data_IF_800945654608
#
_entry.id   IF_800945654608
#
_cell.length_a   1.000
_cell.length_b   1.000
_cell.length_c   1.000
_cell.angle_alpha   90.00
_cell.angle_beta   90.00
_cell.angle_gamma   90.00
#
_symmetry.space_group_name_H-M   'P 1'
#
loop_
_entity.id
_entity.type
_entity.pdbx_description
1 polymer ?
#
# COMPACT_ATOMS: atom_id res chain seq x y z
N UNK A 1 10.10 4.06 -18.29
CA UNK A 1 9.27 4.56 -18.75
C UNK A 1 8.11 3.47 -19.07
N UNK A 2 8.28 2.77 -19.79
CA UNK A 2 7.24 1.28 -19.30
C UNK A 2 6.15 1.23 -18.19
N UNK A 3 6.45 1.76 -16.81
CA UNK A 3 5.54 1.75 -16.02
C UNK A 3 5.46 3.49 -15.60
N UNK A 4 3.98 3.77 -15.66
CA UNK A 4 3.62 4.91 -15.79
C UNK A 4 1.71 4.90 -15.11
N UNK A 5 1.70 5.86 -14.16
CA UNK A 5 0.57 5.71 -13.93
C UNK A 5 0.47 7.06 -13.35
N UNK A 6 -1.11 7.86 -14.20
CA UNK A 6 -1.74 9.37 -13.33
C UNK A 6 -2.70 8.58 -12.35
N UNK A 7 -2.96 8.51 -10.95
CA UNK A 7 -3.76 8.31 -10.72
C UNK A 7 -4.30 9.59 -10.08
N UNK A 8 -5.90 10.17 -10.52
CA UNK A 8 -6.19 11.20 -10.19
C UNK A 8 -7.43 11.24 -9.11
N UNK A 9 -7.27 11.98 -7.49
CA UNK A 9 -8.32 11.91 -7.06
C UNK A 9 -9.59 13.03 -6.81
N UNK A 10 -10.91 13.23 -6.64
CA UNK A 10 -12.02 13.55 -6.40
C UNK A 10 -11.34 14.64 -4.83
N UNK A 11 -12.31 15.51 -4.92
CA UNK A 11 -12.25 16.24 -3.98
C UNK A 11 -12.22 16.11 -2.04
N UNK A 12 -12.61 14.60 -2.01
CA UNK A 12 -12.45 13.81 -0.90
C UNK A 12 -11.01 12.90 -0.67
N UNK A 13 -10.36 13.35 -1.78
CA UNK A 13 -8.91 12.12 -1.55
C UNK A 13 -9.15 10.64 -2.24
N UNK A 14 -10.56 10.29 -2.74
CA UNK A 14 -10.60 9.13 -3.12
C UNK A 14 -9.99 9.21 -4.45
N UNK A 15 -9.95 7.74 -5.35
CA UNK A 15 -9.95 7.48 -6.48
C UNK A 15 -10.97 7.88 -7.15
N UNK A 16 -11.10 8.41 -8.26
CA UNK A 16 -12.30 9.09 -9.40
C UNK A 16 -12.85 7.63 -9.63
N UNK A 17 -14.57 7.49 -9.45
CA UNK A 17 -15.45 6.55 -9.85
C UNK A 17 -15.23 6.55 -11.83
N UNK A 18 -15.28 5.13 -12.44
CA UNK A 18 -15.60 5.26 -13.34
C UNK A 18 -16.50 6.33 -14.14
N UNK A 19 -17.26 6.54 -14.19
CA UNK A 19 -18.22 7.92 -14.15
C UNK A 19 -17.54 9.11 -14.47
N UNK A 20 -16.77 9.29 -13.21
CA UNK A 20 -15.67 10.57 -13.39
C UNK A 20 -14.59 10.29 -14.35
N UNK A 21 -13.81 9.19 -14.05
CA UNK A 21 -12.91 9.21 -15.18
C UNK A 21 -13.16 9.40 -16.64
N UNK A 22 -14.77 8.77 -16.74
CA UNK A 22 -15.29 9.20 -18.59
C UNK A 22 -15.37 10.69 -18.58
N UNK A 23 -15.86 11.34 -17.90
CA UNK A 23 -16.02 13.23 -17.55
C UNK A 23 -14.81 13.49 -17.88
N UNK A 24 -13.80 12.77 -17.35
CA UNK A 24 -12.30 13.66 -17.89
C UNK A 24 -11.35 12.98 -19.03
N UNK A 25 -12.32 11.82 -19.36
CA UNK A 25 -11.87 11.47 -20.70
C UNK A 25 -12.57 12.14 -22.16
N UNK A 26 -13.85 12.82 -21.78
CA UNK A 26 -14.71 13.40 -23.18
C UNK A 26 -14.17 14.82 -22.90
N UNK A 27 -13.98 15.56 -22.14
CA UNK A 27 -13.28 16.51 -21.78
C UNK A 27 -11.85 16.62 -22.62
N UNK A 28 -10.66 15.84 -22.51
CA UNK A 28 -9.85 15.56 -22.96
C UNK A 28 -9.94 15.25 -24.67
N UNK A 29 -10.98 14.52 -24.93
CA UNK A 29 -11.14 14.22 -26.24
C UNK A 29 -12.02 15.27 -27.33
N UNK A 30 -12.73 15.99 -26.33
CA UNK A 30 -13.36 17.49 -27.65
C UNK A 30 -12.18 18.36 -27.06
N UNK A 31 -10.87 18.52 -26.70
CA UNK A 31 -9.85 19.56 -26.36
C UNK A 31 -10.56 20.60 -25.61
N UNK A 32 -11.72 20.80 -25.00
CA UNK A 32 -12.42 21.49 -23.82
C UNK A 32 -11.30 22.15 -23.19
N UNK A 33 -10.58 22.70 -23.06
CA UNK A 33 -9.21 23.38 -22.38
C UNK A 33 -9.55 24.67 -22.38
N UNK A 34 -9.77 25.21 -21.30
CA UNK A 34 -9.86 26.61 -20.78
C UNK A 34 -8.08 27.20 -20.40
N UNK A 35 -7.85 28.09 -21.59
CA UNK A 35 -6.42 28.08 -21.10
C UNK A 35 -6.42 29.93 -20.77
N UNK A 36 -5.75 30.11 -19.64
CA UNK A 36 -5.36 31.42 -19.33
C UNK A 36 -4.37 32.09 -19.58
N UNK A 37 -4.46 33.57 -19.95
CA UNK A 37 -3.52 34.85 -20.28
C UNK A 37 -2.29 34.39 -19.89
N UNK A 38 -1.01 34.99 -20.06
CA UNK A 38 0.60 34.41 -19.35
C UNK A 38 0.12 35.31 -18.08
N UNK A 39 -0.45 36.52 -18.30
CA UNK A 39 -0.59 36.85 -16.65
C UNK A 39 -1.27 36.56 -15.70
N UNK A 40 -1.91 35.68 -15.83
CA UNK A 40 -2.85 35.06 -15.25
C UNK A 40 -2.20 33.46 -14.54
N UNK A 41 -1.16 33.09 -15.15
CA UNK A 41 -0.57 31.92 -14.60
C UNK A 41 -1.18 31.67 -13.19
N UNK A 42 -1.12 30.39 -12.49
CA UNK A 42 -0.97 29.88 -11.47
C UNK A 42 0.81 29.89 -10.70
N UNK A 43 0.67 29.92 -10.22
CA UNK A 43 2.30 30.07 -9.13
C UNK A 43 2.37 28.43 -8.87
N UNK A 44 3.20 27.89 -8.93
CA UNK A 44 4.27 26.51 -8.39
C UNK A 44 4.92 27.15 -7.02
N UNK A 45 4.43 25.95 -6.35
CA UNK A 45 4.53 26.05 -4.54
C UNK A 45 5.24 24.25 -4.74
N UNK A 46 6.05 24.38 -3.68
CA UNK A 46 6.61 23.49 -3.23
C UNK A 46 6.42 23.40 -1.53
N UNK A 47 5.74 21.64 -0.97
CA UNK A 47 5.71 21.34 -0.35
C UNK A 47 6.76 20.30 0.04
N UNK A 48 7.56 19.83 1.22
CA UNK A 48 7.93 19.14 0.95
C UNK A 48 7.33 18.30 2.33
N UNK A 49 6.41 18.37 3.13
CA UNK A 49 6.11 18.02 4.42
C UNK A 49 5.30 17.11 4.57
N UNK A 50 4.37 16.43 3.46
CA UNK A 50 4.01 16.03 3.27
C UNK A 50 4.05 14.02 3.45
N UNK A 51 5.02 14.07 3.68
CA UNK A 51 6.04 12.80 4.03
C UNK A 51 6.06 12.55 5.62
N UNK A 52 6.19 13.54 6.23
CA UNK A 52 6.57 13.46 7.70
C UNK A 52 4.88 13.42 8.23
N UNK A 53 3.65 14.69 7.54
CA UNK A 53 2.25 14.68 8.09
C UNK A 53 1.60 13.17 7.52
N UNK A 54 2.26 12.20 6.71
CA UNK A 54 1.71 11.24 6.64
C UNK A 54 1.91 9.94 7.63
N UNK A 55 3.32 9.98 8.02
CA UNK A 55 4.19 8.93 8.79
C UNK A 55 3.57 9.25 10.69
N UNK A 56 3.51 10.53 10.73
CA UNK A 56 2.40 11.32 11.58
C UNK A 56 1.29 10.83 12.08
N UNK A 57 0.20 10.71 10.83
CA UNK A 57 -1.27 10.42 10.82
C UNK A 57 -1.20 8.95 10.97
N UNK A 58 0.08 8.00 10.62
CA UNK A 58 -0.15 6.57 10.47
C UNK A 58 0.20 6.02 12.16
N UNK A 59 1.21 7.43 12.85
CA UNK A 59 1.30 6.24 14.18
C UNK A 59 0.18 6.68 14.97
N UNK A 60 -0.19 7.79 14.70
CA UNK A 60 -1.31 8.12 15.23
C UNK A 60 -2.68 7.08 15.19
N UNK A 61 -2.67 6.08 14.50
CA UNK A 61 -3.73 4.89 14.22
C UNK A 61 -4.07 4.18 15.13
N UNK A 62 -5.46 4.00 16.08
CA UNK A 62 -5.41 3.16 16.91
C UNK A 62 -5.25 2.22 17.39
N UNK A 63 -5.11 1.33 15.78
CA UNK A 63 -4.38 -0.18 16.02
C UNK A 63 -2.49 -0.13 16.02
N UNK A 64 -2.53 0.67 15.62
CA UNK A 64 -0.59 1.12 15.59
C UNK A 64 -0.48 1.51 16.77
N UNK A 65 0.61 0.06 17.40
CA UNK A 65 1.37 0.44 18.83
C UNK A 65 2.88 0.78 18.54
N UNK A 66 3.22 1.84 18.35
CA UNK A 66 4.79 1.80 18.05
C UNK A 66 5.22 2.25 19.27
N UNK A 67 5.14 2.39 20.84
CA UNK A 67 5.94 2.10 21.59
C UNK A 67 6.04 0.69 21.77
N UNK A 68 5.10 0.23 21.75
CA UNK A 68 5.13 -1.92 21.70
C UNK A 68 5.94 -2.35 21.02
N UNK A 69 5.95 -2.21 19.33
CA UNK A 69 7.21 -2.36 18.43
C UNK A 69 8.36 -1.96 18.57
N UNK A 70 8.97 -0.65 19.19
CA UNK A 70 10.08 0.13 19.62
C UNK A 70 10.59 -1.21 21.03
N UNK A 71 9.82 -1.94 21.60
CA UNK A 71 10.32 -2.43 22.77
C UNK A 71 10.81 -3.86 22.39
N UNK A 72 10.53 -4.46 21.32
CA UNK A 72 10.86 -5.56 20.31
C UNK A 72 12.43 -5.70 19.90
N UNK A 73 12.85 -4.31 19.31
CA UNK A 73 14.10 -4.29 18.56
C UNK A 73 14.36 -5.01 17.38
N UNK A 74 13.36 -4.83 16.90
CA UNK A 74 13.14 -5.53 15.38
C UNK A 74 14.57 -5.40 14.03
N UNK A 75 14.96 -6.44 13.96
CA UNK A 75 15.55 -6.15 12.31
C UNK A 75 14.79 -6.09 11.36
N UNK A 76 15.05 -5.39 10.36
CA UNK A 76 14.18 -5.11 9.04
C UNK A 76 14.76 -5.35 7.58
N UNK A 77 14.67 -6.19 6.82
CA UNK A 77 14.80 -5.27 5.11
C UNK A 77 14.42 -4.96 4.47
N UNK A 78 14.10 -3.92 4.34
CA UNK A 78 13.14 -2.86 3.37
C UNK A 78 13.55 -2.78 2.05
N UNK A 79 13.23 -3.52 0.81
CA UNK A 79 13.15 -3.24 -0.47
C UNK A 79 12.37 -2.32 -1.12
N UNK A 80 12.32 -1.16 -1.42
CA UNK A 80 11.78 0.03 -1.80
C UNK A 80 11.78 0.14 -3.55
N UNK A 81 12.47 -0.77 -3.86
CA UNK A 81 12.36 -1.08 -5.69
C UNK A 81 12.91 0.29 -6.48
N UNK A 82 13.78 1.03 -5.40
CA UNK A 82 14.21 2.48 -5.71
C UNK A 82 13.48 3.19 -6.44
N UNK A 83 12.24 3.12 -6.05
CA UNK A 83 11.36 4.14 -5.34
C UNK A 83 10.80 5.09 -4.63
N UNK A 84 9.65 5.66 -4.53
CA UNK A 84 9.53 6.39 -3.35
C UNK A 84 9.00 5.43 -1.68
N UNK A 85 8.96 4.38 -2.11
CA UNK A 85 9.28 3.10 -0.86
C UNK A 85 10.25 2.93 0.11
N UNK A 86 11.62 3.41 -0.85
CA UNK A 86 12.89 3.53 -0.43
C UNK A 86 13.17 4.64 0.81
N UNK A 87 12.10 5.89 0.77
CA UNK A 87 12.06 7.00 1.93
C UNK A 87 11.05 6.65 2.98
N UNK A 88 9.97 5.95 2.32
CA UNK A 88 8.94 6.82 3.16
C UNK A 88 8.89 5.30 4.56
N UNK A 89 8.90 3.93 3.86
CA UNK A 89 9.31 3.01 4.68
C UNK A 89 10.11 2.66 5.83
N UNK A 90 11.47 3.00 5.72
CA UNK A 90 12.71 3.06 6.02
C UNK A 90 12.50 4.50 7.18
N UNK A 91 11.80 5.26 6.84
CA UNK A 91 11.36 6.75 8.44
C UNK A 91 10.33 6.21 8.90
N UNK A 92 9.36 5.72 8.50
CA UNK A 92 8.62 5.01 9.02
C UNK A 92 8.99 4.04 10.26
N UNK A 93 10.05 3.27 10.18
CA UNK A 93 10.17 1.85 11.22
C UNK A 93 11.15 2.52 11.96
N UNK A 94 12.05 3.31 11.50
CA UNK A 94 12.92 4.11 12.35
C UNK A 94 12.38 4.96 13.45
N UNK A 95 11.44 5.76 13.22
CA UNK A 95 10.22 6.30 13.92
C UNK A 95 9.54 5.37 14.78
N UNK A 96 9.32 4.23 14.34
CA UNK A 96 9.21 2.49 15.72
C UNK A 96 10.04 2.43 16.50
N UNK A 97 11.53 2.78 16.21
CA UNK A 97 12.65 1.85 16.75
C UNK A 97 12.93 1.08 16.40
N UNK A 98 12.89 0.50 15.01
CA UNK A 98 13.10 -0.74 14.07
C UNK A 98 14.56 -0.48 13.69
N UNK A 99 15.70 -1.19 13.19
CA UNK A 99 16.60 -1.33 12.86
C UNK A 99 16.71 -1.81 11.28
N UNK A 100 16.57 -0.51 10.51
CA UNK A 100 16.37 -0.63 8.80
C UNK A 100 17.71 -1.11 8.23
N UNK A 101 17.66 -2.64 7.47
CA UNK A 101 18.74 -2.89 6.54
C UNK A 101 17.40 -2.13 4.50
N UNK A 102 18.82 -1.28 4.31
CA UNK A 102 17.85 -1.05 2.81
C UNK A 102 18.06 -1.76 2.08
N UNK A 103 17.63 -1.94 1.25
CA UNK A 103 17.98 -2.19 -0.13
C UNK A 103 17.07 -2.46 -1.42
N UNK A 104 18.11 -1.26 -2.18
CA UNK A 104 17.22 -0.76 -3.17
C UNK A 104 16.26 0.50 -2.90
N UNK A 105 16.79 1.09 -2.07
CA UNK A 105 15.84 2.57 -1.45
C UNK A 105 16.69 3.58 -2.01
N UNK A 106 17.25 3.70 -3.07
CA UNK A 106 17.54 4.97 -3.89
C UNK A 106 16.29 5.40 -4.55
N UNK A 107 15.79 6.48 -4.66
CA UNK A 107 14.94 6.80 -5.37
C UNK A 107 14.76 7.53 -6.88
N UNK A 108 15.92 6.44 -7.28
CA UNK A 108 16.36 7.16 -8.64
C UNK A 108 15.24 6.40 -10.02
N UNK A 109 14.24 5.89 -10.03
CA UNK A 109 13.21 4.76 -10.72
C UNK A 109 13.80 4.01 -11.45
N UNK A 110 15.22 3.46 -11.41
CA UNK A 110 15.83 2.47 -12.06
C UNK A 110 15.61 1.03 -11.24
N UNK A 111 14.44 0.66 -11.70
CA UNK A 111 13.88 -0.53 -10.98
C UNK A 111 15.12 -2.01 -11.15
N UNK A 112 15.38 -2.41 -9.71
CA UNK A 112 16.47 -3.98 -10.00
C UNK A 112 16.09 -4.85 -10.64
N UNK A 113 14.66 -5.19 -10.50
CA UNK A 113 13.73 -6.24 -10.74
C UNK A 113 12.47 -5.72 -11.02
N UNK A 114 11.89 -6.50 -11.61
CA UNK A 114 10.16 -6.26 -11.90
C UNK A 114 9.56 -5.75 -10.39
N UNK A 115 8.90 -4.23 -10.81
CA UNK A 115 8.51 -3.78 -9.36
C UNK A 115 7.39 -4.33 -9.03
N UNK A 116 6.91 -5.53 -9.46
CA UNK A 116 5.81 -6.79 -8.82
C UNK A 116 6.35 -7.03 -7.46
N UNK A 117 5.77 -7.56 -6.35
CA UNK A 117 6.65 -7.72 -5.44
C UNK A 117 5.69 -9.96 -5.54
N UNK A 118 6.34 -10.31 -6.83
CA UNK A 118 6.03 -11.62 -6.92
C UNK A 118 6.97 -12.37 -6.51
N UNK A 119 6.79 -13.55 -5.69
CA UNK A 119 7.83 -14.51 -5.23
C UNK A 119 9.07 -14.61 -6.16
N UNK A 120 9.15 -14.78 -7.63
CA UNK A 120 10.18 -14.71 -8.51
C UNK A 120 10.82 -13.72 -8.80
N UNK A 121 10.36 -12.32 -8.26
CA UNK A 121 11.31 -11.21 -8.44
C UNK A 121 12.24 -10.70 -6.93
N UNK A 122 11.99 -11.71 -6.04
CA UNK A 122 12.53 -11.43 -4.65
C UNK A 122 13.16 -11.92 -4.07
N UNK A 123 14.02 -12.80 -5.17
CA UNK A 123 14.93 -13.54 -4.65
C UNK A 123 16.75 -12.86 -3.68
N UNK A 124 17.04 -11.59 -4.20
CA UNK A 124 17.92 -10.58 -3.46
C UNK A 124 17.43 -10.36 -2.15
N UNK A 125 16.27 -9.73 -1.64
CA UNK A 125 15.85 -9.50 -0.15
C UNK A 125 15.57 -10.96 0.60
N UNK A 126 14.78 -12.08 -0.13
CA UNK A 126 14.85 -13.69 0.64
C UNK A 126 16.14 -13.37 1.37
N UNK A 127 17.28 -13.57 0.41
CA UNK A 127 18.91 -13.97 1.03
C UNK A 127 18.88 -12.77 2.09
N UNK A 128 19.01 -11.76 1.61
CA UNK A 128 19.52 -10.58 2.75
C UNK A 128 19.20 -10.39 3.58
N UNK A 129 17.72 -11.06 4.07
CA UNK A 129 16.86 -11.49 5.32
C UNK A 129 17.86 -12.50 6.14
N UNK A 130 18.18 -12.90 5.63
CA UNK A 130 18.80 -14.47 6.14
C UNK A 130 20.35 -14.24 6.59
N UNK A 131 20.56 -13.22 5.63
CA UNK A 131 22.18 -12.90 5.78
C UNK A 131 22.47 -12.00 6.91
N UNK A 132 21.34 -10.97 7.30
CA UNK A 132 21.47 -10.00 8.09
C UNK A 132 20.70 -10.67 8.72
N UNK A 133 20.60 -12.06 9.15
CA UNK A 133 19.89 -12.25 10.29
C UNK A 133 18.31 -11.84 10.52
N UNK A 134 17.96 -10.75 9.64
CA UNK A 134 16.58 -10.16 10.02
C UNK A 134 15.41 -10.25 10.45
N UNK A 135 14.75 -10.11 11.62
CA UNK A 135 13.38 -10.83 11.52
C UNK A 135 12.27 -11.01 10.85
N UNK A 136 12.47 -9.90 9.66
CA UNK A 136 11.88 -10.17 8.60
C UNK A 136 12.00 -9.21 7.62
N UNK A 137 11.38 -9.15 6.29
CA UNK A 137 11.64 -8.68 5.39
C UNK A 137 10.13 -7.84 4.10
N UNK A 138 10.26 -6.66 4.22
CA UNK A 138 9.11 -5.79 3.72
C UNK A 138 9.90 -5.69 2.52
N UNK A 139 8.65 -5.48 1.48
CA UNK A 139 8.31 -5.76 0.39
C UNK A 139 7.64 -4.80 -0.17
N UNK A 140 7.84 -3.13 -0.81
CA UNK A 140 7.25 -2.17 -2.02
C UNK A 140 7.19 -2.09 -2.83
N UNK A 141 6.03 -1.87 -3.84
CA UNK A 141 6.14 -1.55 -5.19
C UNK A 141 6.47 -0.19 -5.16
N UNK A 142 6.20 0.43 -6.89
CA UNK A 142 6.75 1.95 -6.62
C UNK A 142 5.89 2.96 -5.83
N UNK A 143 4.85 2.66 -5.76
CA UNK A 143 3.65 3.76 -5.74
C UNK A 143 3.49 3.61 -4.14
N UNK A 144 3.79 2.18 -3.68
CA UNK A 144 3.30 1.81 -2.13
C UNK A 144 1.94 1.46 -1.89
N UNK A 145 0.97 1.06 -3.05
CA UNK A 145 0.35 0.39 -2.45
C UNK A 145 -0.02 -0.83 -2.53
N UNK A 146 1.04 -1.82 -2.69
CA UNK A 146 1.04 -3.62 -2.77
C UNK A 146 2.02 -3.67 -1.77
N UNK A 147 2.15 -4.36 -0.50
CA UNK A 147 2.85 -4.96 0.59
C UNK A 147 2.97 -6.27 0.65
N UNK A 148 4.42 -6.93 0.26
CA UNK A 148 4.50 -8.27 0.64
C UNK A 148 5.58 -7.96 1.89
N UNK A 149 5.72 -9.48 2.42
CA UNK A 149 6.20 -10.10 3.47
C UNK A 149 7.57 -11.17 3.78
N UNK A 150 9.05 -11.16 3.86
CA UNK A 150 9.51 -12.56 3.59
C UNK A 150 9.38 -12.25 5.09
N UNK A 151 9.65 -14.23 5.45
CA UNK A 151 9.91 -14.12 6.62
C UNK A 151 11.38 -14.57 7.42
N UNK A 152 11.73 -14.68 8.40
CA UNK A 152 13.00 -14.72 8.84
C UNK A 152 13.74 -15.94 8.42
N UNK A 153 13.64 -16.93 7.45
CA UNK A 153 13.60 -17.71 7.13
C UNK A 153 14.06 -17.98 5.84
N UNK A 154 13.52 -16.36 5.58
CA UNK A 154 14.07 -16.11 3.55
C UNK A 154 12.67 -16.56 2.67
N UNK A 155 11.79 -17.63 3.06
CA UNK A 155 10.32 -17.88 2.68
C UNK A 155 9.54 -16.36 2.56
N UNK A 156 9.25 -16.26 1.25
CA UNK A 156 7.64 -15.23 1.11
C UNK A 156 6.44 -15.75 2.17
N UNK A 157 6.34 -14.35 2.72
CA UNK A 157 4.92 -15.04 3.59
C UNK A 157 3.21 -14.75 2.68
N UNK A 158 3.78 -14.60 1.26
CA UNK A 158 2.29 -14.85 0.65
C UNK A 158 1.96 -13.35 0.20
N UNK A 159 1.57 -12.70 -0.84
CA UNK A 159 0.96 -11.15 -1.10
C UNK A 159 -0.51 -11.53 -0.64
N UNK A 160 -1.04 -12.11 -0.65
CA UNK A 160 -2.59 -12.94 -0.06
C UNK A 160 -2.39 -12.76 0.81
N UNK A 161 -1.77 -13.02 1.65
CA UNK A 161 -2.25 -13.01 3.40
C UNK A 161 -1.97 -11.90 3.85
N UNK A 162 -1.02 -10.81 3.12
CA UNK A 162 -1.04 -9.26 4.02
C UNK A 162 -1.87 -9.14 3.90
N UNK A 163 -3.25 -8.75 3.50
CA UNK A 163 -4.75 -8.52 3.60
C UNK A 163 -5.11 -9.19 4.53
N UNK A 164 -4.67 -11.12 4.85
CA UNK A 164 -5.32 -11.45 5.44
C UNK A 164 -5.12 -11.48 7.03
N UNK A 165 -3.99 -11.37 7.16
CA UNK A 165 -3.14 -10.98 8.29
C UNK A 165 -3.86 -9.62 9.41
N UNK A 166 -3.50 -8.78 8.59
CA UNK A 166 -3.86 -7.28 8.88
C UNK A 166 -5.94 -7.25 9.30
N UNK A 167 -6.34 -8.28 8.48
CA UNK A 167 -7.98 -8.19 8.66
C UNK A 167 -7.98 -9.31 9.64
N UNK A 168 -7.47 -10.13 10.58
CA UNK A 168 -7.49 -11.02 11.49
C UNK A 168 -7.19 -9.96 12.54
N UNK A 169 -6.26 -9.03 12.77
CA UNK A 169 -5.79 -7.93 13.52
C UNK A 169 -7.52 -7.32 14.28
N UNK A 170 -6.91 -6.35 12.83
CA UNK A 170 -8.61 -5.67 13.08
C UNK A 170 -9.96 -5.90 13.35
N UNK A 171 -10.01 -7.07 13.04
CA UNK A 171 -11.77 -8.07 13.73
C UNK A 171 -11.15 -8.58 14.81
N UNK A 172 -9.81 -8.65 15.38
CA UNK A 172 -10.33 -9.10 16.35
C UNK A 172 -10.17 -8.00 17.31
N UNK A 173 -10.15 -6.48 17.74
CA UNK A 173 -10.28 -5.34 17.91
C UNK A 173 -11.68 -5.02 17.84
N UNK A 174 -11.78 -5.28 16.41
CA UNK A 174 -13.90 -4.47 16.20
C UNK A 174 -13.79 -5.46 14.96
N UNK A 175 -15.47 -5.91 15.33
CA UNK A 175 -15.82 -7.14 14.41
C UNK A 175 -16.52 -6.50 13.55
N UNK A 176 -16.57 -6.87 11.99
CA UNK A 176 -17.49 -6.14 11.35
C UNK A 176 -17.15 -6.83 9.81
N UNK A 177 -17.38 -6.24 8.53
CA UNK A 177 -17.55 -6.77 7.59
C UNK A 177 -16.45 -6.63 6.77
N UNK A 178 -16.26 -7.54 5.61
CA UNK A 178 -14.81 -7.18 5.18
C UNK A 178 -15.18 -7.41 3.59
N UNK A 179 -14.48 -6.88 2.40
CA UNK A 179 -14.50 -6.36 1.09
C UNK A 179 -12.99 -7.26 0.53
N UNK A 180 -13.15 -8.28 -0.22
CA UNK A 180 -11.76 -8.42 -1.53
C UNK A 180 -12.34 -8.44 -2.54
N UNK A 181 -11.65 -8.34 -3.88
CA UNK A 181 -11.81 -8.18 -5.28
C UNK A 181 -11.73 -9.87 -5.34
N UNK A 182 -12.46 -9.95 -6.70
CA UNK A 182 -13.03 -11.63 -6.98
C UNK A 182 -11.79 -12.46 -7.54
N UNK A 183 -10.02 -11.64 -7.12
CA UNK A 183 -8.88 -12.19 -7.93
C UNK A 183 -8.18 -12.89 -6.36
N UNK A 184 -8.80 -12.54 -5.22
CA UNK A 184 -8.48 -13.08 -3.78
C UNK A 184 -8.75 -14.37 -3.64
N UNK A 185 -8.40 -15.09 -2.97
CA UNK A 185 -8.36 -16.41 -1.99
C UNK A 185 -9.71 -16.33 -1.37
N UNK A 186 -10.02 -17.24 -0.86
CA UNK A 186 -11.18 -17.49 0.41
C UNK A 186 -10.88 -16.87 1.82
N UNK A 187 -9.44 -16.55 2.30
CA UNK A 187 -9.19 -16.95 2.99
C UNK A 187 -9.49 -15.66 3.90
N UNK A 188 -9.57 -14.40 3.37
CA UNK A 188 -10.51 -13.67 4.63
C UNK A 188 -11.52 -13.33 4.66
N UNK A 189 -12.38 -14.32 3.79
CA UNK A 189 -13.71 -14.89 3.94
C UNK A 189 -13.59 -15.63 5.24
N UNK A 190 -13.00 -16.16 5.43
CA UNK A 190 -12.77 -17.57 6.29
C UNK A 190 -12.12 -17.04 7.72
N UNK A 191 -11.64 -16.09 7.36
CA UNK A 191 -11.44 -15.39 8.43
C UNK A 191 -12.06 -14.34 9.05
N UNK A 192 -13.04 -13.83 8.18
CA UNK A 192 -14.38 -12.80 8.28
C UNK A 192 -15.14 -14.04 9.35
N UNK A 193 -15.65 -14.88 8.66
CA UNK A 193 -16.68 -15.44 9.24
C UNK A 193 -16.62 -16.26 10.54
N UNK A 194 -14.73 -15.97 10.80
CA UNK A 194 -14.18 -16.65 12.09
C UNK A 194 -14.58 -15.15 13.45
N UNK A 195 -14.79 -14.07 12.58
CA UNK A 195 -15.28 -13.41 13.71
C UNK A 195 -16.29 -12.37 13.70
N UNK A 196 -17.22 -13.34 13.11
CA UNK A 196 -18.76 -13.19 12.98
C UNK A 196 -19.48 -12.26 11.73
N UNK A 197 -18.38 -11.50 11.38
CA UNK A 197 -18.55 -10.98 10.45
C UNK A 197 -19.17 -11.31 8.96
N UNK A 198 -19.38 -10.87 7.82
CA UNK A 198 -19.96 -11.07 6.56
C UNK A 198 -19.02 -10.62 5.72
N UNK A 199 -18.75 -11.38 4.80
CA UNK A 199 -17.37 -10.99 3.75
C UNK A 199 -18.60 -11.03 1.96
N UNK A 200 -17.95 -9.88 1.46
CA UNK A 200 -18.48 -9.82 -0.14
C UNK A 200 -17.26 -9.54 -1.07
N UNK A 201 -17.34 -9.84 -2.21
CA UNK A 201 -16.42 -9.86 -3.37
C UNK A 201 -16.87 -9.12 -4.26
N UNK A 202 -15.83 -7.95 -4.58
CA UNK A 202 -15.82 -6.75 -5.53
C UNK A 202 -15.02 -7.47 -6.87
N UNK A 203 -15.65 -6.84 -7.66
CA UNK A 203 -15.05 -7.07 -9.21
C UNK A 203 -13.53 -6.41 -8.80
N UNK A 204 -12.72 -6.78 -9.55
CA UNK A 204 -11.15 -6.10 -9.57
C UNK A 204 -10.87 -4.92 -9.53
N UNK A 205 -10.09 -4.30 -8.91
CA UNK A 205 -9.53 -2.65 -9.10
C UNK A 205 -10.39 -2.29 -7.65
N UNK A 206 -9.30 -1.30 -7.04
CA UNK A 206 -9.66 -0.95 -5.66
C UNK A 206 -10.67 -0.07 -5.82
N UNK A 207 -11.11 0.70 -6.77
CA UNK A 207 -12.12 1.19 -6.55
C UNK A 207 -13.44 0.59 -6.36
N UNK A 208 -13.43 -0.89 -7.01
CA UNK A 208 -14.89 -1.50 -6.97
C UNK A 208 -14.85 -1.83 -5.30
N UNK A 209 -13.49 -2.36 -4.93
CA UNK A 209 -13.21 -2.75 -3.33
C UNK A 209 -13.98 -1.62 -2.53
N UNK A 210 -13.47 -0.52 -2.29
CA UNK A 210 -13.58 0.93 -1.98
C UNK A 210 -15.69 0.80 -1.68
N UNK A 211 -15.64 1.41 -3.29
CA UNK A 211 -17.30 1.39 -3.38
C UNK A 211 -18.02 0.27 -2.48
N UNK A 212 -17.76 -0.93 -2.74
CA UNK A 212 -18.51 -2.21 -2.08
C UNK A 212 -18.32 -2.27 -0.56
N UNK A 213 -17.04 -1.52 -0.29
CA UNK A 213 -16.71 -1.68 1.24
C UNK A 213 -17.40 -0.42 1.93
N UNK A 214 -17.59 0.87 1.48
CA UNK A 214 -18.64 1.78 1.35
C UNK A 214 -20.06 1.04 1.57
N UNK A 215 -20.87 0.65 0.65
CA UNK A 215 -22.10 0.07 0.70
C UNK A 215 -22.72 -0.85 1.81
N UNK A 216 -21.66 -1.80 2.35
CA UNK A 216 -21.86 -2.65 3.05
C UNK A 216 -21.05 -2.23 4.80
N UNK A 217 -20.94 -1.04 4.74
CA UNK A 217 -20.01 -1.03 5.87
C UNK A 217 -18.88 -1.53 6.24
N UNK A 218 -18.17 -2.27 5.25
CA UNK A 218 -16.92 -2.95 5.88
C UNK A 218 -15.87 -1.87 6.28
N UNK A 219 -15.26 -2.55 7.28
CA UNK A 219 -14.23 -1.90 8.24
C UNK A 219 -13.01 -2.09 7.54
N UNK A 220 -12.75 -3.24 7.05
CA UNK A 220 -11.83 -3.50 6.18
C UNK A 220 -11.90 -4.11 4.79
N UNK A 221 -10.57 -4.17 3.89
CA UNK A 221 -10.97 -4.64 2.34
C UNK A 221 -9.73 -4.24 2.12
N UNK A 222 -9.40 -4.94 0.62
CA UNK A 222 -8.07 -4.89 0.16
C UNK A 222 -8.56 -6.08 -1.36
N UNK A 223 -6.92 -6.33 -1.97
CA UNK A 223 -6.88 -7.24 -2.82
C UNK A 223 -5.92 -8.43 -2.46
N UNK A 224 -6.41 -9.57 -3.03
CA UNK A 224 -5.23 -10.57 -2.80
C UNK A 224 -3.57 -10.33 -3.11
N UNK A 225 -3.19 -9.49 -3.90
CA UNK A 225 -1.75 -8.71 -4.64
C UNK A 225 -0.94 -8.05 -3.59
N UNK A 226 -1.78 -8.01 -2.40
CA UNK A 226 -0.71 -7.34 -1.37
C UNK A 226 -1.48 -5.57 -1.03
N UNK A 227 -2.47 -5.45 -2.06
CA UNK A 227 -3.04 -3.97 -1.83
C UNK A 227 -4.39 -4.07 -1.01
#
# INVERSE_FOLDING_TARGET
KQWNALKLLNAKGEFLSGAEGAKILEIAEAEAFDFVDVDSLGEVTINDSYMDIHIDEVLELPLVDADLVKTKKYKVVVDGVNSTGGIIIPNLLEQMGVEVVKLYCEPNGHFPHNPEPLKEHLGDICKLVIDEKADFGIVVDPDVDRLAFISNDGEMFGEEYTLVAVADYVLSKTPGNTVSNMSSSRALRDITEKHNGSYQASAVGEVNVVELMKKTNAIIGGEGNGG
#
